data_IF_893438307426
#
_entry.id   IF_893438307426
#
_cell.length_a   1.000
_cell.length_b   1.000
_cell.length_c   1.000
_cell.angle_alpha   90.00
_cell.angle_beta   90.00
_cell.angle_gamma   90.00
#
_symmetry.space_group_name_H-M   'P 1'
#
loop_
_entity.id
_entity.type
_entity.pdbx_description
1 polymer ?
#
# COMPACT_ATOMS: atom_id res chain seq x y z
N UNK A 1 -15.64 -7.68 7.58
CA UNK A 1 -15.37 -6.69 8.30
C UNK A 1 -14.28 -7.20 8.79
N UNK A 2 -12.54 -7.38 8.95
CA UNK A 2 -11.78 -8.36 9.43
C UNK A 2 -12.00 -7.31 11.21
N UNK A 3 -12.21 -8.08 12.27
CA UNK A 3 -12.15 -8.38 13.52
C UNK A 3 -10.59 -8.61 13.95
N UNK A 4 -10.03 -7.28 14.57
CA UNK A 4 -8.30 -7.49 14.88
C UNK A 4 -9.24 -8.40 16.20
N UNK A 5 -8.48 -10.05 16.13
CA UNK A 5 -8.87 -10.40 17.87
C UNK A 5 -7.51 -10.55 18.58
N UNK A 6 -6.59 -9.46 17.98
CA UNK A 6 -5.52 -8.76 19.55
C UNK A 6 -5.39 -7.22 19.21
N UNK A 7 -5.47 -6.58 20.73
CA UNK A 7 -5.58 -5.05 20.61
C UNK A 7 -4.01 -4.90 20.71
N UNK A 8 -4.02 -4.05 19.56
CA UNK A 8 -2.60 -3.62 18.99
C UNK A 8 -2.01 -3.10 20.89
N UNK A 9 -0.85 -3.09 21.14
CA UNK A 9 0.22 -2.47 22.07
C UNK A 9 1.16 -1.66 21.61
N UNK A 10 1.32 -1.44 19.87
CA UNK A 10 2.25 -0.37 19.39
C UNK A 10 1.62 0.96 19.32
N UNK A 11 2.19 1.56 19.69
CA UNK A 11 1.84 3.46 19.17
C UNK A 11 1.30 3.44 18.26
N UNK A 12 1.99 3.01 16.64
CA UNK A 12 1.90 3.39 15.95
C UNK A 12 0.29 2.54 15.15
N UNK A 13 -0.44 2.96 14.84
CA UNK A 13 -1.67 2.47 14.06
C UNK A 13 -1.99 3.16 12.74
N UNK A 14 -3.01 2.51 11.75
CA UNK A 14 -3.36 2.62 10.70
C UNK A 14 -3.64 3.90 10.43
N UNK A 15 -4.60 4.50 11.23
CA UNK A 15 -4.94 6.05 11.06
C UNK A 15 -3.55 7.01 10.83
N UNK A 16 -2.67 7.06 11.70
CA UNK A 16 -1.19 7.56 12.19
C UNK A 16 -0.73 7.02 10.85
N UNK A 17 -0.26 6.14 10.58
CA UNK A 17 0.67 5.54 9.37
C UNK A 17 -0.21 6.32 7.76
N UNK A 18 -0.98 6.32 7.76
CA UNK A 18 -1.75 6.84 6.46
C UNK A 18 -1.70 8.19 6.45
N UNK A 19 -2.15 8.51 7.29
CA UNK A 19 -1.89 10.08 7.33
C UNK A 19 -0.87 10.84 7.29
N UNK A 20 0.50 10.20 7.79
CA UNK A 20 2.01 10.12 7.96
C UNK A 20 2.04 10.13 6.09
N UNK A 21 1.65 9.21 5.21
CA UNK A 21 1.69 8.60 3.93
C UNK A 21 1.26 9.73 3.42
N UNK A 22 0.49 10.57 3.68
CA UNK A 22 -0.32 11.66 2.78
C UNK A 22 0.37 13.05 2.95
N UNK A 23 1.09 13.32 4.48
CA UNK A 23 1.85 14.38 4.41
C UNK A 23 3.01 14.17 3.91
N UNK A 24 3.86 13.61 3.60
CA UNK A 24 4.87 13.04 3.35
C UNK A 24 5.17 12.51 2.11
N UNK A 25 5.48 12.97 0.85
CA UNK A 25 5.40 12.70 0.00
C UNK A 25 6.76 11.97 -0.51
N UNK A 26 7.67 12.14 -0.30
CA UNK A 26 8.80 11.87 -0.45
C UNK A 26 10.07 11.30 0.26
N UNK A 27 9.72 10.92 1.66
CA UNK A 27 10.31 9.67 2.59
C UNK A 27 9.37 9.67 3.95
N UNK A 28 9.02 8.22 3.16
CA UNK A 28 8.27 7.37 4.11
C UNK A 28 9.07 6.09 4.60
N UNK A 29 10.01 6.53 5.27
CA UNK A 29 10.70 5.37 5.80
C UNK A 29 10.25 5.71 7.51
N UNK A 30 10.10 3.82 8.08
CA UNK A 30 10.07 4.28 9.54
C UNK A 30 10.57 5.50 10.68
N UNK A 31 11.74 5.45 9.89
CA UNK A 31 12.88 6.76 10.67
C UNK A 31 12.28 8.10 10.69
N UNK A 32 11.69 8.35 9.49
CA UNK A 32 10.96 9.95 9.26
C UNK A 32 10.09 9.70 9.66
N UNK A 33 9.20 8.79 9.98
CA UNK A 33 8.05 8.91 10.56
C UNK A 33 7.92 9.19 12.11
N UNK A 34 9.23 8.53 12.38
CA UNK A 34 9.37 8.38 14.25
C UNK A 34 10.20 9.71 14.71
N UNK A 35 10.81 10.27 13.19
CA UNK A 35 11.55 11.89 13.54
C UNK A 35 10.35 13.08 13.43
N UNK A 36 9.08 12.87 12.86
CA UNK A 36 8.06 13.71 12.83
C UNK A 36 7.33 13.49 14.08
N UNK A 37 7.47 12.74 15.06
CA UNK A 37 6.41 12.33 16.17
C UNK A 37 7.51 11.80 17.11
N UNK A 38 6.99 13.15 18.42
CA UNK A 38 8.30 12.70 19.66
C UNK A 38 7.52 11.69 20.10
N UNK A 39 6.63 11.03 20.06
CA UNK A 39 5.58 9.95 20.95
C UNK A 39 5.73 8.89 20.28
N UNK A 40 6.77 8.60 18.72
CA UNK A 40 6.40 7.06 18.26
C UNK A 40 7.95 6.64 18.07
N UNK A 41 8.50 5.68 18.24
CA UNK A 41 9.39 5.42 18.08
C UNK A 41 9.38 4.50 16.78
N UNK A 42 10.62 4.49 15.93
CA UNK A 42 10.88 3.57 14.94
C UNK A 42 10.55 2.54 15.08
N UNK A 43 10.46 1.85 15.78
CA UNK A 43 10.08 0.36 16.68
C UNK A 43 8.98 -0.30 16.57
N UNK A 44 7.94 0.91 16.92
CA UNK A 44 6.64 1.28 16.85
C UNK A 44 6.23 0.95 15.47
N UNK A 45 6.29 1.73 14.47
CA UNK A 45 6.12 1.89 13.40
C UNK A 45 6.33 0.51 12.45
N UNK A 46 8.05 0.00 12.46
CA UNK A 46 8.11 -1.72 12.75
C UNK A 46 7.50 -2.62 12.62
N UNK A 47 7.10 -2.42 13.73
CA UNK A 47 6.24 -3.29 15.23
C UNK A 47 4.61 -3.24 14.36
N UNK A 48 3.56 -2.28 13.73
CA UNK A 48 3.23 -2.13 13.17
C UNK A 48 3.01 -2.81 11.89
N UNK A 49 3.82 -2.57 10.84
CA UNK A 49 3.73 -2.66 9.49
C UNK A 49 4.06 -5.07 9.41
N UNK A 50 5.16 -5.14 10.44
CA UNK A 50 4.48 -6.56 10.50
C UNK A 50 3.57 -6.74 11.33
N UNK A 51 2.81 -6.56 12.37
CA UNK A 51 1.91 -6.53 12.41
C UNK A 51 0.18 -6.76 12.10
N UNK A 52 0.41 -6.02 11.03
CA UNK A 52 -0.63 -5.58 10.01
C UNK A 52 -0.46 -6.41 9.39
N UNK A 53 -1.29 -7.45 8.92
CA UNK A 53 -1.49 -8.16 7.58
C UNK A 53 -2.47 -7.73 6.85
N UNK A 54 -2.19 -6.53 5.67
CA UNK A 54 -3.67 -6.13 5.13
C UNK A 54 -3.40 -7.18 4.12
N UNK A 55 -4.80 -7.67 3.60
CA UNK A 55 -5.25 -8.15 2.68
C UNK A 55 -6.12 -7.50 1.26
N UNK A 56 -5.95 -7.87 -0.09
CA UNK A 56 -7.01 -7.30 -0.70
C UNK A 56 -8.02 -6.83 -0.70
N UNK A 57 -8.72 -8.30 0.56
CA UNK A 57 -9.91 -8.50 0.77
C UNK A 57 -10.12 -7.33 1.61
N UNK A 58 -9.08 -6.77 2.54
CA UNK A 58 -9.49 -5.70 3.55
C UNK A 58 -9.72 -4.44 3.00
N UNK A 59 -8.79 -3.94 1.44
CA UNK A 59 -8.95 -2.88 0.93
C UNK A 59 -10.55 -3.02 -0.06
N UNK A 60 -10.86 -4.03 -0.70
CA UNK A 60 -12.17 -4.52 -0.77
C UNK A 60 -13.69 -3.80 0.01
N UNK A 61 -13.21 -4.53 1.37
CA UNK A 61 -14.40 -4.65 2.00
C UNK A 61 -14.43 -2.90 2.65
N UNK A 62 -13.59 -2.08 2.32
CA UNK A 62 -13.78 -0.74 2.94
C UNK A 62 -13.58 0.38 1.78
N UNK A 63 -13.78 0.17 0.77
CA UNK A 63 -13.80 0.80 -0.71
C UNK A 63 -15.24 0.16 -1.17
N UNK A 64 -15.96 -0.56 -1.36
CA UNK A 64 -17.28 -1.32 -1.67
C UNK A 64 -18.51 -0.37 -0.78
N UNK A 65 -17.74 0.33 0.47
CA UNK A 65 -19.30 1.10 0.59
C UNK A 65 -18.94 2.79 0.35
N UNK A 66 -18.05 2.75 -0.63
CA UNK A 66 -18.26 3.92 -0.88
C UNK A 66 -19.02 4.28 -2.61
N UNK A 67 -18.76 2.38 -3.22
CA UNK A 67 -19.06 2.34 -4.37
C UNK A 67 -20.42 2.31 -5.14
N UNK A 68 -21.45 2.91 -6.01
CA UNK A 68 -21.98 2.27 -6.75
C UNK A 68 -21.57 0.35 -7.23
N UNK A 69 -21.77 -0.39 -6.49
CA UNK A 69 -21.21 -1.58 -7.18
C UNK A 69 -22.21 -2.36 -8.50
N UNK A 70 -22.87 -1.48 -8.67
CA UNK A 70 -23.94 -2.26 -10.22
C UNK A 70 -23.73 -1.12 -11.18
N UNK A 71 -23.58 -1.46 -12.81
CA UNK A 71 -23.43 -1.05 -13.87
C UNK A 71 -22.17 0.34 -14.33
N UNK A 72 -21.16 -0.09 -13.20
CA UNK A 72 -19.77 0.43 -13.23
C UNK A 72 -18.89 -0.20 -14.19
N UNK A 73 -17.39 -0.11 -14.45
CA UNK A 73 -16.47 -0.51 -15.18
C UNK A 73 -15.67 -0.44 -14.51
N UNK A 74 -14.50 -2.43 -14.79
CA UNK A 74 -13.35 -2.61 -14.04
C UNK A 74 -12.35 -2.30 -14.85
N UNK A 75 -11.30 -1.59 -14.52
CA UNK A 75 -9.91 -1.44 -15.36
C UNK A 75 -8.74 -2.04 -14.33
N UNK A 76 -7.92 -2.63 -15.21
CA UNK A 76 -6.65 -3.35 -14.72
C UNK A 76 -5.09 -2.45 -15.10
N UNK A 77 -4.81 -1.92 -14.59
CA UNK A 77 -3.44 -1.09 -14.51
C UNK A 77 -2.20 -2.16 -13.44
N UNK A 78 -1.27 -2.08 -14.42
CA UNK A 78 -0.01 -2.37 -13.82
C UNK A 78 1.16 -1.75 -13.98
N UNK A 79 2.07 -1.72 -13.30
CA UNK A 79 2.86 -0.73 -12.80
C UNK A 79 4.36 -1.28 -11.79
N UNK A 80 5.22 -0.75 -12.28
CA UNK A 80 6.70 -1.32 -12.01
C UNK A 80 7.37 -0.32 -11.11
N UNK A 81 7.20 -0.65 -9.84
CA UNK A 81 7.73 -0.26 -8.40
C UNK A 81 9.08 -0.72 -8.31
N UNK A 82 10.18 0.20 -8.90
CA UNK A 82 12.06 0.12 -8.91
C UNK A 82 11.79 -0.35 -7.62
N UNK A 83 13.11 -1.37 -7.50
CA UNK A 83 13.67 -1.45 -6.16
C UNK A 83 15.38 -2.02 -6.88
N UNK A 84 15.86 -0.96 -7.36
CA UNK A 84 17.37 -1.33 -7.83
C UNK A 84 18.39 -1.68 -6.82
N UNK A 85 18.06 -1.31 -5.62
CA UNK A 85 19.07 -1.75 -4.39
C UNK A 85 18.91 -3.20 -3.83
N UNK A 86 17.71 -3.57 -4.28
CA UNK A 86 16.95 -5.15 -3.18
C UNK A 86 17.60 -6.15 -3.74
N UNK A 87 17.58 -6.82 -2.93
CA UNK A 87 18.38 -8.31 -3.64
C UNK A 87 17.38 -9.45 -3.70
N UNK A 88 17.05 -9.39 -5.01
CA UNK A 88 16.26 -10.45 -5.48
C UNK A 88 16.35 -12.16 -5.28
N UNK A 89 17.14 -12.37 -4.30
CA UNK A 89 17.31 -13.79 -3.78
C UNK A 89 16.50 -13.90 -2.53
N UNK A 90 16.85 -12.66 -1.97
CA UNK A 90 15.62 -12.62 -0.72
C UNK A 90 14.56 -12.58 -0.39
N UNK A 91 14.12 -11.42 -1.93
CA UNK A 91 12.57 -11.34 -1.42
C UNK A 91 12.11 -11.70 -3.34
N UNK A 92 11.44 -12.58 -3.87
CA UNK A 92 11.16 -13.65 -4.62
C UNK A 92 9.31 -12.47 -5.11
N UNK A 93 9.36 -11.40 -4.54
CA UNK A 93 8.43 -10.75 -5.55
C UNK A 93 9.31 -9.51 -6.61
N UNK A 94 10.69 -9.82 -6.15
CA UNK A 94 11.82 -8.62 -7.32
C UNK A 94 12.25 -9.38 -8.61
N UNK A 95 11.74 -9.01 -9.24
CA UNK A 95 12.15 -9.83 -10.70
C UNK A 95 13.04 -8.80 -11.85
N UNK A 96 12.76 -8.74 -12.80
CA UNK A 96 13.90 -7.99 -13.55
C UNK A 96 12.10 -7.90 -15.24
N UNK A 97 11.81 -6.29 -15.22
CA UNK A 97 10.54 -6.25 -15.44
C UNK A 97 11.19 -4.82 -16.86
N UNK A 98 10.05 -5.04 -17.88
CA UNK A 98 10.37 -3.35 -18.63
C UNK A 98 9.54 -2.60 -18.07
N UNK A 99 10.40 -1.67 -18.19
CA UNK A 99 9.57 -0.06 -17.59
C UNK A 99 9.23 0.73 -18.61
N UNK A 100 7.93 1.11 -18.86
CA UNK A 100 7.87 2.14 -19.57
C UNK A 100 8.66 3.32 -19.83
N UNK A 101 8.53 3.74 -17.92
CA UNK A 101 8.84 5.01 -17.60
C UNK A 101 10.14 5.34 -18.11
N UNK A 102 11.44 4.30 -18.10
CA UNK A 102 12.79 4.07 -18.17
C UNK A 102 13.33 3.81 -19.65
N UNK A 103 12.13 2.98 -20.39
CA UNK A 103 12.65 2.66 -22.13
C UNK A 103 13.35 1.24 -21.97
N UNK A 104 13.67 0.93 -20.83
CA UNK A 104 14.33 -0.32 -20.52
C UNK A 104 14.39 -1.04 -19.36
N UNK A 105 15.19 -2.26 -19.00
CA UNK A 105 14.43 -3.35 -18.06
C UNK A 105 15.29 -2.76 -16.80
N UNK A 106 13.96 -2.69 -15.73
CA UNK A 106 14.75 -2.35 -14.31
C UNK A 106 14.46 -3.21 -13.28
N UNK A 107 14.98 -3.69 -12.56
CA UNK A 107 14.84 -4.56 -11.67
C UNK A 107 13.47 -3.95 -10.01
N UNK A 108 12.67 -4.39 -10.16
CA UNK A 108 11.67 -4.07 -9.25
C UNK A 108 10.46 -5.21 -8.94
N UNK A 109 9.31 -4.86 -8.23
CA UNK A 109 8.10 -5.34 -8.02
C UNK A 109 7.01 -4.91 -8.96
N UNK A 110 6.30 -5.86 -9.83
CA UNK A 110 5.54 -5.76 -10.56
C UNK A 110 4.14 -5.63 -9.69
N UNK A 111 3.40 -4.37 -9.84
CA UNK A 111 1.86 -4.72 -9.05
C UNK A 111 0.98 -4.19 -9.98
N UNK A 112 0.17 -5.32 -10.10
CA UNK A 112 -1.19 -5.23 -10.73
C UNK A 112 -2.43 -4.49 -9.88
N UNK A 113 -3.21 -3.83 -10.30
CA UNK A 113 -4.07 -2.72 -9.50
C UNK A 113 -5.41 -2.38 -10.17
N UNK A 114 -6.49 -3.21 -9.67
CA UNK A 114 -7.94 -3.24 -10.13
C UNK A 114 -8.70 -2.11 -9.69
N UNK A 115 -8.57 -1.16 -10.53
CA UNK A 115 -9.84 -0.38 -10.08
C UNK A 115 -11.35 -0.68 -10.78
N UNK A 116 -12.18 -0.26 -10.12
CA UNK A 116 -13.58 0.28 -10.07
C UNK A 116 -13.99 1.19 -10.84
N UNK A 117 -14.77 2.07 -11.66
CA UNK A 117 -15.15 3.06 -11.66
C UNK A 117 -16.66 3.02 -11.57
N UNK A 118 -17.66 3.83 -10.84
CA UNK A 118 -19.25 4.17 -10.39
C UNK A 118 -19.65 4.56 -11.36
N UNK A 119 -20.83 4.05 -11.52
CA UNK A 119 -21.65 5.04 -12.44
C UNK A 119 -21.83 6.53 -12.48
N UNK A 120 -21.29 7.09 -10.74
CA UNK A 120 -21.36 8.40 -10.63
C UNK A 120 -19.96 9.06 -10.68
N UNK A 121 -19.09 8.12 -11.50
CA UNK A 121 -17.79 8.60 -12.06
C UNK A 121 -16.85 8.20 -10.54
N UNK A 122 -17.03 7.62 -9.93
CA UNK A 122 -16.08 7.40 -8.32
C UNK A 122 -14.83 6.31 -8.92
N UNK A 123 -13.94 6.80 -8.93
CA UNK A 123 -12.70 5.63 -9.34
C UNK A 123 -12.17 5.25 -8.00
N UNK A 124 -11.94 4.14 -7.59
CA UNK A 124 -11.11 3.48 -6.66
C UNK A 124 -10.69 2.21 -6.75
N UNK A 125 -9.26 1.86 -6.44
CA UNK A 125 -8.71 0.64 -6.19
C UNK A 125 -9.22 -0.69 -5.43
N UNK A 126 -9.39 -1.88 -6.22
CA UNK A 126 -10.45 -2.85 -5.67
C UNK A 126 -10.19 -4.11 -5.31
N UNK A 127 -8.44 -3.93 -5.85
CA UNK A 127 -7.42 -5.14 -5.74
C UNK A 127 -6.32 -4.26 -5.93
#
# INVERSE_FOLDING_TARGET
MRVLVRKSTALCNLCLYSQYLLVNPKNKGCTQLAFGMETISHDSVRNFLVREDFTPRDLFDRVCLLLVMSGGVLSVDDSIWDKPYSNAKLNPLIARHYSGKHHGIVQGICLVTLFYTDVNGVRLPVL
#
